data_IF_282192596222
#
_entry.id   IF_282192596222
#
_cell.length_a   1.000
_cell.length_b   1.000
_cell.length_c   1.000
_cell.angle_alpha   90.00
_cell.angle_beta   90.00
_cell.angle_gamma   90.00
#
_symmetry.space_group_name_H-M   'P 1'
#
loop_
_entity.id
_entity.type
_entity.pdbx_description
1 polymer ?
#
# COMPACT_ATOMS: atom_id res chain seq x y z
N UNK A 1 41.40 24.10 5.54
CA UNK A 1 41.83 23.60 6.43
C UNK A 1 39.67 23.54 6.43
N UNK A 2 39.14 24.53 6.37
CA UNK A 2 37.31 24.61 5.73
C UNK A 2 37.62 23.50 4.67
N UNK A 3 38.36 23.50 3.69
CA UNK A 3 37.70 23.11 2.33
C UNK A 3 37.94 21.43 2.41
N UNK A 4 38.55 20.67 3.58
CA UNK A 4 38.93 19.45 3.41
C UNK A 4 37.45 19.00 4.39
N UNK A 5 36.67 19.90 5.41
CA UNK A 5 35.91 19.28 5.95
C UNK A 5 34.43 19.24 5.55
N UNK A 6 34.54 20.12 4.34
CA UNK A 6 33.53 20.36 3.15
C UNK A 6 33.46 18.96 2.29
N UNK A 7 34.65 18.52 1.71
CA UNK A 7 34.35 17.43 0.86
C UNK A 7 34.28 15.87 1.86
N UNK A 8 34.61 15.79 3.31
CA UNK A 8 34.69 14.87 3.72
C UNK A 8 33.08 14.77 4.27
N UNK A 9 32.73 15.73 4.64
CA UNK A 9 31.02 15.62 5.09
C UNK A 9 29.90 15.68 3.97
N UNK A 10 30.33 16.10 2.91
CA UNK A 10 29.80 15.38 1.67
C UNK A 10 29.81 14.43 0.63
N UNK A 11 31.68 13.47 0.89
CA UNK A 11 31.87 12.07 1.05
C UNK A 11 30.55 11.57 1.98
N UNK A 12 30.49 11.60 3.32
CA UNK A 12 29.64 11.27 4.20
C UNK A 12 27.89 11.03 3.99
N UNK A 13 27.59 12.25 3.11
CA UNK A 13 26.10 12.40 2.99
C UNK A 13 25.95 11.26 1.86
N UNK A 14 27.15 11.27 0.82
CA UNK A 14 26.70 10.71 -0.38
C UNK A 14 26.38 8.57 0.27
N UNK A 15 27.51 8.58 1.64
CA UNK A 15 27.42 7.98 1.64
C UNK A 15 26.04 6.81 2.47
N UNK A 16 24.96 7.52 2.80
CA UNK A 16 24.22 7.68 3.84
C UNK A 16 23.07 6.98 3.39
N UNK A 17 22.45 7.09 1.96
CA UNK A 17 21.08 6.71 1.37
C UNK A 17 21.43 5.75 -0.11
N UNK A 18 21.27 4.51 1.01
CA UNK A 18 21.04 3.66 -0.08
C UNK A 18 21.19 2.03 0.73
N UNK A 19 19.78 2.04 1.21
CA UNK A 19 19.61 0.40 1.91
C UNK A 19 19.30 -0.23 0.58
N UNK A 20 20.78 -0.22 0.67
CA UNK A 20 20.68 -2.04 -0.42
C UNK A 20 19.28 -2.87 -0.04
N UNK A 21 18.55 -3.00 -1.18
CA UNK A 21 18.04 -4.35 -1.38
C UNK A 21 18.35 -5.60 -1.20
N UNK A 22 17.92 -6.57 -0.12
CA UNK A 22 18.44 -7.82 0.15
C UNK A 22 18.81 -8.59 -0.86
N UNK A 23 19.88 -9.42 -1.00
CA UNK A 23 20.15 -9.94 -2.49
C UNK A 23 19.32 -11.25 -3.00
N UNK A 24 18.15 -11.65 -1.98
CA UNK A 24 17.59 -12.59 -2.57
C UNK A 24 16.13 -12.34 -3.12
N UNK A 25 16.06 -10.31 -2.90
CA UNK A 25 14.81 -9.74 -3.52
C UNK A 25 15.55 -9.56 -5.24
N UNK A 26 14.34 -9.50 -5.84
CA UNK A 26 14.95 -9.18 -7.88
C UNK A 26 14.68 -8.21 -7.79
N UNK A 27 15.91 -7.57 -8.46
CA UNK A 27 16.40 -6.25 -8.68
C UNK A 27 16.20 -6.10 -10.42
N UNK A 28 15.03 -5.09 -10.25
CA UNK A 28 14.59 -4.14 -11.77
C UNK A 28 14.81 -2.60 -11.67
N UNK A 29 15.32 -2.60 -13.25
CA UNK A 29 15.94 -1.09 -13.35
C UNK A 29 15.12 -0.67 -14.19
N UNK A 30 14.90 0.59 -13.89
CA UNK A 30 13.79 1.84 -14.69
C UNK A 30 14.11 1.85 -15.99
N UNK A 31 15.28 1.55 -16.79
CA UNK A 31 16.17 1.71 -18.04
C UNK A 31 15.87 0.66 -18.58
N UNK A 32 15.46 -0.60 -17.94
CA UNK A 32 15.29 -2.06 -19.19
C UNK A 32 14.15 -1.88 -19.83
N UNK A 33 14.09 -2.43 -21.15
CA UNK A 33 12.79 -2.57 -22.05
C UNK A 33 11.68 -3.23 -21.31
N UNK A 34 12.42 -4.42 -20.76
CA UNK A 34 11.32 -5.33 -19.37
C UNK A 34 11.19 -5.16 -18.36
N UNK A 35 11.12 -3.70 -18.10
CA UNK A 35 10.81 -3.27 -16.28
C UNK A 35 9.60 -4.07 -15.68
N UNK A 36 8.74 -3.94 -16.74
CA UNK A 36 6.96 -3.82 -16.39
C UNK A 36 7.17 -5.39 -16.17
N UNK A 37 7.76 -7.02 -17.09
CA UNK A 37 7.79 -7.71 -17.01
C UNK A 37 8.87 -8.49 -15.59
N UNK A 38 9.99 -7.73 -15.52
CA UNK A 38 10.88 -7.59 -14.30
C UNK A 38 9.89 -8.00 -12.79
N UNK A 39 9.13 -6.13 -12.86
CA UNK A 39 8.27 -6.19 -11.56
C UNK A 39 7.52 -7.25 -11.38
N UNK A 40 6.59 -7.46 -12.80
CA UNK A 40 5.71 -8.90 -12.36
C UNK A 40 6.42 -9.88 -11.95
N UNK A 41 7.32 -10.18 -12.56
CA UNK A 41 8.18 -11.25 -12.24
C UNK A 41 8.52 -11.42 -10.70
N UNK A 42 9.38 -9.78 -9.93
CA UNK A 42 9.65 -9.63 -8.73
C UNK A 42 8.62 -9.69 -7.76
N UNK A 43 7.70 -9.20 -7.83
CA UNK A 43 6.20 -9.29 -7.21
C UNK A 43 5.42 -10.97 -6.71
N UNK A 44 5.54 -11.55 -7.86
CA UNK A 44 5.35 -12.87 -7.54
C UNK A 44 6.53 -14.05 -7.22
N UNK A 45 7.50 -13.51 -7.18
CA UNK A 45 9.12 -14.21 -6.58
C UNK A 45 8.79 -13.95 -4.99
N UNK A 46 8.93 -13.10 -4.93
CA UNK A 46 8.35 -12.58 -3.27
C UNK A 46 7.38 -13.03 -2.35
N UNK A 47 6.67 -13.16 -2.97
CA UNK A 47 5.20 -13.77 -2.38
C UNK A 47 5.46 -14.98 -1.02
N UNK A 48 6.40 -15.59 -1.41
CA UNK A 48 6.76 -16.72 0.20
C UNK A 48 7.37 -16.19 1.43
N UNK A 49 8.09 -14.49 1.27
CA UNK A 49 8.33 -13.99 2.50
C UNK A 49 7.54 -12.93 2.62
N UNK A 50 6.69 -12.62 2.16
CA UNK A 50 5.44 -11.63 2.24
C UNK A 50 4.64 -12.25 3.69
N UNK A 51 4.57 -13.07 3.82
CA UNK A 51 3.70 -13.45 4.77
C UNK A 51 3.88 -13.28 6.43
N UNK A 52 5.64 -13.51 6.57
CA UNK A 52 5.74 -13.17 8.13
C UNK A 52 6.48 -11.64 8.00
N UNK A 53 6.37 -10.66 6.75
CA UNK A 53 6.99 -9.48 6.51
C UNK A 53 8.40 -9.88 5.96
N UNK A 54 9.13 -8.53 5.67
CA UNK A 54 10.41 -8.18 5.46
C UNK A 54 10.97 -7.33 5.96
N UNK A 55 11.83 -7.16 7.25
CA UNK A 55 11.87 -6.56 8.37
C UNK A 55 13.32 -5.59 7.43
N UNK A 56 13.92 -6.04 6.57
CA UNK A 56 15.18 -5.54 6.05
C UNK A 56 14.67 -4.10 4.98
N UNK A 57 13.22 -4.27 4.36
CA UNK A 57 12.67 -3.46 3.49
C UNK A 57 11.33 -2.76 4.35
N UNK A 58 11.22 -2.65 5.54
CA UNK A 58 10.14 -2.56 6.60
C UNK A 58 8.83 -2.88 6.31
N UNK A 59 8.61 -4.26 5.36
CA UNK A 59 7.81 -4.76 5.08
C UNK A 59 6.91 -5.20 6.27
N UNK A 60 5.26 -5.41 7.28
CA UNK A 60 4.95 -5.36 7.77
C UNK A 60 4.45 -7.18 7.46
N UNK A 61 4.23 -7.91 8.41
CA UNK A 61 3.59 -9.69 7.95
C UNK A 61 2.27 -9.14 7.24
N UNK A 62 2.07 -9.85 6.13
CA UNK A 62 1.02 -9.44 5.49
C UNK A 62 -0.15 -10.72 5.43
N UNK A 63 0.28 -11.43 6.73
CA UNK A 63 -0.46 -12.77 7.50
C UNK A 63 -0.35 -13.24 9.09
N UNK A 64 -1.15 -12.34 9.89
CA UNK A 64 -2.37 -11.28 9.88
C UNK A 64 -1.31 -10.14 9.50
N UNK A 65 -1.73 -9.42 8.67
CA UNK A 65 -1.53 -7.62 8.57
C UNK A 65 -2.56 -7.03 9.61
N UNK A 66 -1.88 -6.22 10.21
CA UNK A 66 -2.26 -5.48 11.71
C UNK A 66 -2.08 -4.04 11.78
N UNK A 67 -3.58 -3.59 12.05
CA UNK A 67 -3.84 -2.28 11.98
C UNK A 67 -4.67 -2.23 13.37
N UNK A 68 -3.57 -1.69 14.80
CA UNK A 68 -3.99 -1.22 15.92
C UNK A 68 -5.23 -0.09 16.16
N UNK A 69 -5.19 1.11 15.24
CA UNK A 69 -6.18 1.94 15.28
C UNK A 69 -6.54 2.46 14.21
N UNK A 70 -7.54 2.69 13.41
CA UNK A 70 -7.88 3.59 12.67
C UNK A 70 -9.17 4.00 12.38
N UNK A 71 -9.23 5.25 11.84
CA UNK A 71 -11.05 6.37 11.93
C UNK A 71 -10.93 6.34 10.69
N UNK A 72 -12.12 6.27 10.11
CA UNK A 72 -12.76 6.86 8.88
C UNK A 72 -13.80 7.93 9.07
N UNK A 73 -13.10 8.94 8.90
CA UNK A 73 -14.03 10.52 9.11
C UNK A 73 -15.02 10.29 7.38
N UNK A 74 -16.31 10.93 7.43
CA UNK A 74 -17.08 11.02 6.66
C UNK A 74 -17.79 12.59 7.08
N UNK A 75 -17.80 13.42 6.10
CA UNK A 75 -18.01 14.98 6.30
C UNK A 75 -18.79 15.56 4.79
N UNK A 76 -20.21 15.23 4.77
CA UNK A 76 -20.56 15.48 3.92
C UNK A 76 -22.07 16.10 4.42
N UNK A 77 -22.65 16.81 3.55
CA UNK A 77 -24.49 17.97 4.21
C UNK A 77 -25.12 16.95 4.41
N UNK A 78 -25.18 15.86 4.44
CA UNK A 78 -26.02 14.40 4.21
C UNK A 78 -25.34 13.50 5.19
N UNK A 79 -23.82 13.47 5.32
CA UNK A 79 -23.64 12.39 6.81
C UNK A 79 -22.32 12.82 7.19
N UNK A 80 -22.38 13.01 8.52
CA UNK A 80 -21.21 13.51 9.22
C UNK A 80 -20.93 12.40 10.49
N UNK A 81 -20.02 11.54 10.27
CA UNK A 81 -19.62 11.02 11.37
C UNK A 81 -18.49 9.88 11.11
N UNK A 82 -17.96 9.50 12.71
CA UNK A 82 -16.58 9.21 12.84
C UNK A 82 -16.73 7.39 12.89
N UNK A 83 -16.10 6.52 11.83
CA UNK A 83 -15.93 5.09 12.36
C UNK A 83 -14.27 4.66 12.81
N UNK A 84 -14.00 4.55 13.93
CA UNK A 84 -13.22 4.05 14.81
C UNK A 84 -13.23 2.36 14.59
N UNK A 85 -12.16 2.00 14.13
CA UNK A 85 -11.77 0.50 14.30
C UNK A 85 -10.53 0.34 14.64
N UNK A 86 -10.71 -1.20 15.56
CA UNK A 86 -9.98 -0.98 16.69
C UNK A 86 -8.97 -2.33 16.45
N UNK A 87 -8.17 -2.90 15.94
CA UNK A 87 -7.41 -4.09 16.15
C UNK A 87 -7.98 -4.87 15.01
N UNK A 88 -8.17 -4.13 13.95
CA UNK A 88 -8.24 -4.22 12.44
C UNK A 88 -6.66 -5.29 11.94
N UNK A 89 -7.63 -6.46 11.65
CA UNK A 89 -6.60 -7.48 11.01
C UNK A 89 -6.96 -8.46 9.71
N UNK A 90 -6.11 -8.35 8.99
CA UNK A 90 -6.32 -8.97 7.76
C UNK A 90 -5.74 -10.13 7.77
N UNK A 91 -6.19 -11.47 7.23
CA UNK A 91 -5.44 -12.33 7.03
C UNK A 91 -5.51 -13.08 5.12
N UNK A 92 -4.54 -13.47 4.85
CA UNK A 92 -4.47 -13.84 3.70
C UNK A 92 -3.99 -13.62 2.72
N UNK A 93 -3.65 -12.15 2.94
CA UNK A 93 -3.07 -10.89 2.11
C UNK A 93 -1.29 -11.50 0.80
N UNK A 94 -0.60 -12.57 1.67
CA UNK A 94 0.15 -13.30 1.12
C UNK A 94 -0.15 -14.22 -0.21
N UNK A 95 -1.60 -14.56 0.25
CA UNK A 95 -2.42 -15.54 -0.86
C UNK A 95 -2.37 -14.41 -2.41
N UNK A 96 -1.67 -14.00 -3.13
CA UNK A 96 -1.92 -13.14 -3.77
C UNK A 96 -1.39 -13.58 -5.31
N UNK A 97 -1.61 -13.15 -6.63
CA UNK A 97 -1.29 -13.42 -7.63
C UNK A 97 -1.37 -12.36 -8.53
N UNK A 98 0.03 -10.76 -8.73
CA UNK A 98 -0.20 -10.51 -9.59
C UNK A 98 0.16 -10.56 -10.97
N UNK A 99 -1.17 -10.38 -11.72
CA UNK A 99 -1.48 -10.78 -13.65
C UNK A 99 -1.21 -10.16 -14.71
N UNK A 100 -1.29 -8.51 -14.37
CA UNK A 100 -0.57 -7.48 -15.09
C UNK A 100 0.06 -6.63 -14.16
N UNK A 101 1.48 -6.16 -14.64
CA UNK A 101 2.07 -4.64 -14.18
C UNK A 101 2.31 -3.92 -14.84
N UNK A 102 2.09 -2.44 -15.34
CA UNK A 102 2.56 -1.64 -15.57
C UNK A 102 2.88 -0.24 -14.99
N UNK A 103 3.83 -0.04 -15.46
CA UNK A 103 4.29 1.61 -14.63
C UNK A 103 4.42 2.98 -15.83
N UNK A 104 4.03 4.00 -15.90
CA UNK A 104 3.95 4.65 -16.95
C UNK A 104 5.06 5.75 -16.09
N UNK A 105 6.03 5.38 -17.11
CA UNK A 105 7.12 6.66 -15.86
C UNK A 105 7.08 8.26 -15.99
N UNK A 106 6.19 8.80 -17.14
CA UNK A 106 5.90 10.02 -17.69
C UNK A 106 4.95 11.00 -16.35
N UNK A 107 3.98 10.27 -16.07
CA UNK A 107 2.98 10.21 -14.89
C UNK A 107 3.52 9.63 -13.80
N UNK A 108 4.92 8.72 -13.82
CA UNK A 108 5.05 8.10 -12.52
C UNK A 108 3.83 7.28 -11.54
N UNK A 109 3.41 6.55 -12.74
CA UNK A 109 1.72 5.62 -11.86
C UNK A 109 2.67 4.28 -12.44
N UNK A 110 1.59 3.43 -11.50
CA UNK A 110 1.61 2.47 -11.74
C UNK A 110 0.58 1.80 -11.82
N UNK A 111 -0.16 0.69 -12.39
CA UNK A 111 -1.02 -0.58 -12.69
C UNK A 111 -0.79 -1.75 -12.61
N UNK A 112 -1.81 -2.05 -12.04
CA UNK A 112 -1.20 -3.91 -11.37
C UNK A 112 -2.98 -4.39 -11.40
N UNK A 113 -2.80 -5.82 -11.69
CA UNK A 113 -4.25 -6.81 -12.00
C UNK A 113 -3.58 -7.38 -10.83
N UNK A 114 -4.20 -7.66 -9.52
CA UNK A 114 -3.82 -8.43 -7.97
C UNK A 114 -5.17 -9.63 -8.02
N UNK A 115 -5.06 -10.70 -7.93
CA UNK A 115 -5.91 -11.89 -7.62
C UNK A 115 -5.38 -12.11 -5.60
N UNK A 116 -6.16 -11.97 -5.24
CA UNK A 116 -5.96 -12.64 -3.88
C UNK A 116 -7.11 -14.39 -4.18
N UNK A 117 -6.21 -14.72 -3.22
CA UNK A 117 -7.28 -16.08 -2.61
C UNK A 117 -8.48 -15.08 -1.59
N UNK A 118 -8.61 -16.14 -0.48
CA UNK A 118 -9.51 -16.26 0.52
C UNK A 118 -8.64 -15.23 1.27
N UNK A 119 -9.61 -13.40 1.70
CA UNK A 119 -9.44 -12.69 2.32
C UNK A 119 -10.17 -12.74 3.88
N UNK A 120 -9.30 -12.83 4.97
CA UNK A 120 -10.56 -12.63 5.87
C UNK A 120 -10.27 -11.24 7.13
N UNK A 121 -11.09 -10.85 6.71
CA UNK A 121 -10.95 -8.97 7.60
C UNK A 121 -11.93 -9.42 9.21
N UNK A 122 -11.01 -8.50 10.35
CA UNK A 122 -12.00 -8.42 11.88
C UNK A 122 -11.60 -7.13 11.93
N UNK A 123 -12.81 -6.72 12.84
CA UNK A 123 -11.95 -5.81 13.55
C UNK A 123 -13.03 -4.95 14.43
N UNK A 124 -13.05 -4.65 15.60
CA UNK A 124 -14.00 -4.00 16.61
C UNK A 124 -13.99 -2.53 16.13
N UNK A 125 -15.69 -2.17 16.24
CA UNK A 125 -15.84 -0.99 15.51
C UNK A 125 -16.86 -0.08 16.27
N UNK A 126 -16.22 1.18 16.56
CA UNK A 126 -17.16 2.33 17.21
C UNK A 126 -17.60 3.58 16.43
N UNK A 127 -19.20 3.65 16.04
CA UNK A 127 -19.40 4.29 15.32
C UNK A 127 -20.61 5.65 15.82
N UNK A 128 -19.95 7.10 16.20
CA UNK A 128 -20.96 7.91 16.40
C UNK A 128 -20.75 9.23 15.02
N UNK A 129 -22.17 10.02 14.99
CA UNK A 129 -21.91 10.76 14.30
C UNK A 129 -24.36 10.75 13.80
N UNK A 130 -24.29 11.28 12.48
CA UNK A 130 -25.53 11.83 11.74
C UNK A 130 -25.41 11.12 10.35
N UNK A 131 -26.55 10.98 9.67
CA UNK A 131 -26.88 10.56 8.27
C UNK A 131 -28.41 11.00 7.75
N UNK A 132 -28.46 12.10 7.36
CA UNK A 132 -29.57 12.62 6.74
C UNK A 132 -30.53 13.16 8.27
N UNK A 133 -29.79 13.85 9.16
CA UNK A 133 -30.34 14.45 10.42
C UNK A 133 -30.63 13.65 11.41
N UNK A 134 -30.45 11.97 11.60
CA UNK A 134 -30.73 10.99 12.01
C UNK A 134 -28.97 10.43 12.87
N UNK A 135 -29.40 10.31 14.39
CA UNK A 135 -27.95 10.19 14.49
C UNK A 135 -27.85 8.74 14.84
N UNK A 136 -26.90 8.17 14.53
CA UNK A 136 -26.07 6.36 14.51
C UNK A 136 -25.10 6.54 15.09
N UNK A 137 -25.11 5.78 16.48
CA UNK A 137 -24.25 5.28 17.55
C UNK A 137 -24.38 4.36 17.67
N UNK A 138 -23.20 3.06 17.88
CA UNK A 138 -23.06 1.86 18.09
C UNK A 138 -21.59 1.43 18.09
N UNK A 139 -21.54 0.27 18.93
CA UNK A 139 -20.33 -0.65 19.01
C UNK A 139 -20.07 -1.58 18.67
N UNK A 140 -19.67 -2.78 17.78
CA UNK A 140 -19.52 -3.77 17.42
C UNK A 140 -18.11 -4.67 17.02
N UNK A 141 -18.22 -5.72 16.23
CA UNK A 141 -17.17 -6.13 15.62
C UNK A 141 -17.90 -6.44 14.38
N UNK A 142 -16.94 -6.75 13.11
CA UNK A 142 -17.39 -7.09 12.08
C UNK A 142 -16.20 -8.11 11.89
N UNK A 143 -16.75 -9.16 10.48
CA UNK A 143 -15.77 -10.00 10.19
C UNK A 143 -16.40 -10.24 8.75
N UNK A 144 -15.36 -9.75 7.81
CA UNK A 144 -15.41 -10.18 6.87
C UNK A 144 -14.61 -10.94 5.81
N UNK A 145 -15.52 -11.96 5.19
CA UNK A 145 -14.71 -12.97 4.06
C UNK A 145 -14.76 -12.69 2.35
N UNK A 146 -13.74 -12.50 2.53
CA UNK A 146 -13.78 -12.18 0.61
C UNK A 146 -12.90 -13.42 -0.31
N UNK A 147 -13.46 -13.88 -1.25
CA UNK A 147 -12.88 -15.03 -1.93
C UNK A 147 -12.63 -14.44 -3.25
N UNK A 148 -11.98 -15.23 -4.09
CA UNK A 148 -11.49 -15.61 -5.20
C UNK A 148 -12.46 -14.82 -6.19
N UNK A 149 -13.23 -14.64 -6.17
CA UNK A 149 -15.04 -14.25 -7.34
C UNK A 149 -15.08 -13.03 -7.12
N UNK A 150 -14.76 -12.10 -5.75
CA UNK A 150 -14.84 -10.93 -5.36
C UNK A 150 -13.57 -9.68 -5.81
N UNK A 151 -12.61 -10.66 -6.57
CA UNK A 151 -11.07 -9.63 -7.39
C UNK A 151 -11.79 -8.71 -8.17
N UNK A 152 -13.06 -8.86 -8.90
CA UNK A 152 -13.17 -7.85 -9.67
C UNK A 152 -14.19 -7.14 -8.86
N UNK A 153 -14.51 -7.00 -8.03
CA UNK A 153 -15.09 -5.54 -7.15
C UNK A 153 -14.02 -4.81 -6.65
N UNK A 154 -13.11 -5.73 -6.16
CA UNK A 154 -11.24 -4.84 -5.15
C UNK A 154 -10.69 -4.21 -6.38
N UNK A 155 -10.12 -5.31 -7.61
CA UNK A 155 -9.81 -4.34 -9.25
C UNK A 155 -10.72 -3.10 -9.52
N UNK A 156 -12.21 -3.28 -9.50
CA UNK A 156 -12.83 -1.96 -10.19
C UNK A 156 -12.57 -0.64 -8.80
N UNK A 157 -12.33 -1.67 -7.35
CA UNK A 157 -12.34 -0.32 -6.63
C UNK A 157 -10.88 -0.43 -6.43
N UNK A 158 -9.76 -0.64 -6.94
CA UNK A 158 -8.11 -0.33 -6.50
C UNK A 158 -8.33 0.71 -5.65
N UNK A 159 -8.93 2.00 -6.13
CA UNK A 159 -9.31 2.94 -5.41
C UNK A 159 -8.71 2.88 -4.23
N UNK A 160 -9.66 2.22 -2.92
CA UNK A 160 -9.25 2.14 -1.75
C UNK A 160 -8.75 0.87 -1.21
N UNK A 161 -8.05 -0.11 -2.35
CA UNK A 161 -7.10 -0.71 -1.96
C UNK A 161 -5.49 -0.19 -1.78
N UNK A 162 -5.06 1.09 -3.00
CA UNK A 162 -4.51 1.66 -2.94
C UNK A 162 -4.47 2.55 -1.85
N UNK A 163 -5.17 2.93 -1.38
CA UNK A 163 -5.64 4.28 -0.12
C UNK A 163 -5.24 3.27 1.17
N UNK A 164 -6.13 1.92 1.43
CA UNK A 164 -5.40 0.95 2.81
C UNK A 164 -3.80 1.00 2.30
N UNK A 165 -2.91 0.57 1.71
CA UNK A 165 -1.86 0.03 1.20
C UNK A 165 -1.23 1.35 1.88
N UNK A 166 -1.65 3.02 1.27
CA UNK A 166 -0.67 3.76 1.26
C UNK A 166 0.10 4.22 3.04
N UNK A 167 -0.83 3.87 4.17
CA UNK A 167 0.23 4.06 5.09
C UNK A 167 1.10 2.47 5.26
N UNK A 168 1.51 1.39 4.75
CA UNK A 168 2.09 0.60 4.29
C UNK A 168 2.93 1.21 3.40
N UNK A 169 2.50 1.74 2.54
CA UNK A 169 3.89 2.22 1.65
C UNK A 169 4.53 3.59 2.43
N UNK A 170 4.04 4.13 3.35
CA UNK A 170 4.19 5.44 3.64
C UNK A 170 5.45 4.86 5.22
N UNK A 171 5.17 3.34 5.80
CA UNK A 171 6.09 3.51 6.59
C UNK A 171 7.02 2.66 5.82
N UNK A 172 6.81 1.76 4.54
CA UNK A 172 8.27 1.45 3.62
C UNK A 172 8.75 2.64 3.33
N UNK A 173 8.18 3.71 3.12
CA UNK A 173 8.71 5.15 2.45
C UNK A 173 9.98 5.86 3.69
N UNK A 174 9.77 5.29 4.83
CA UNK A 174 10.55 6.08 5.92
C UNK A 174 12.42 5.09 5.75
N UNK A 175 12.34 4.09 4.53
CA UNK A 175 13.09 3.28 4.42
C UNK A 175 13.86 3.50 2.96
N UNK A 176 14.01 4.47 2.39
CA UNK A 176 14.96 4.57 1.52
C UNK A 176 14.09 4.95 0.23
N UNK A 177 13.19 5.00 -0.27
CA UNK A 177 12.41 5.25 -1.55
C UNK A 177 11.82 6.67 -1.42
N UNK A 178 12.24 7.63 -1.50
CA UNK A 178 11.68 8.99 -0.74
C UNK A 178 11.72 9.90 -2.00
N UNK A 179 11.86 9.09 -3.12
CA UNK A 179 11.98 9.68 -4.83
C UNK A 179 10.48 9.45 -5.74
N UNK A 180 10.59 7.89 -5.14
CA UNK A 180 9.46 7.80 -6.13
C UNK A 180 8.31 7.74 -6.04
N UNK A 181 7.54 7.44 -4.38
CA UNK A 181 6.20 7.49 -3.59
C UNK A 181 5.68 8.85 -3.34
N UNK A 182 6.85 9.42 -3.27
CA UNK A 182 6.21 10.72 -3.04
C UNK A 182 5.61 11.92 -4.35
N UNK A 183 6.05 10.77 -5.08
CA UNK A 183 5.25 11.22 -6.77
C UNK A 183 4.04 10.86 -6.65
N UNK A 184 3.82 9.39 -6.36
CA UNK A 184 2.53 8.76 -6.29
C UNK A 184 1.13 9.40 -5.84
N UNK A 185 1.95 9.73 -4.05
CA UNK A 185 1.08 10.26 -3.15
C UNK A 185 0.45 11.61 -3.69
N UNK A 186 0.82 12.15 -4.52
CA UNK A 186 0.36 13.42 -5.67
C UNK A 186 -0.43 13.52 -6.42
N UNK A 187 -0.37 12.51 -7.50
CA UNK A 187 -1.28 11.97 -8.47
C UNK A 187 -2.77 12.06 -8.19
N UNK A 188 -3.84 12.96 -8.56
CA UNK A 188 -5.53 12.30 -8.00
C UNK A 188 -5.92 10.99 -8.71
N UNK A 189 -6.30 10.24 -7.83
CA UNK A 189 -7.19 9.07 -7.90
C UNK A 189 -7.12 8.75 -9.24
N UNK A 190 -8.05 10.11 -9.90
CA UNK A 190 -8.61 9.53 -11.37
C UNK A 190 -7.82 9.64 -12.44
N UNK A 191 -6.52 9.72 -12.51
CA UNK A 191 -5.37 9.73 -13.22
C UNK A 191 -4.49 8.57 -13.39
N UNK A 192 -4.87 7.60 -12.30
CA UNK A 192 -4.21 6.52 -12.68
C UNK A 192 -5.10 5.50 -13.08
N UNK A 193 -6.10 5.61 -13.82
CA UNK A 193 -6.84 4.74 -14.33
C UNK A 193 -7.48 4.92 -15.92
N UNK A 194 -6.94 4.46 -16.84
CA UNK A 194 -8.22 4.64 -18.04
C UNK A 194 -9.60 5.02 -18.26
N UNK A 195 -10.05 5.46 -18.83
CA UNK A 195 -11.65 5.80 -18.75
C UNK A 195 -11.88 4.60 -19.27
N UNK A 196 -12.47 4.01 -18.14
CA UNK A 196 -13.76 3.14 -18.16
C UNK A 196 -15.00 3.08 -19.70
N UNK A 197 -15.07 2.33 -20.74
CA UNK A 197 -15.94 2.45 -21.74
C UNK A 197 -17.09 1.48 -21.32
#
# INVERSE_FOLDING_TARGET
MLGCVVILLLLFICLSISKELPSYLPRCYLDDPEFNKCMLRAFNQIRPNVSNGIEEIGLPSLNPFLIPNMSVLEDTPLANFTVNLFNYTTAGLDNYDIKEFQFDPETMTFYFKIEFGTIIMFAFLEIDGHVANIPIRGKGSNRHVYVRLTNDMLNANSDMVVKALTPVFEKLSEIGVMRFMKTLTKIPYYKLLPPSH
#
